data_IF_540622515111
#
_entry.id   IF_540622515111
#
_cell.length_a   1.000
_cell.length_b   1.000
_cell.length_c   1.000
_cell.angle_alpha   90.00
_cell.angle_beta   90.00
_cell.angle_gamma   90.00
#
_symmetry.space_group_name_H-M   'P 1'
#
loop_
_entity.id
_entity.type
_entity.pdbx_description
1 polymer ?
#
# COMPACT_ATOMS: atom_id res chain seq x y z
N UNK A 1 4.41 9.36 -11.53
CA UNK A 1 4.60 9.19 -10.06
C UNK A 1 4.66 8.18 -9.23
N UNK A 2 4.92 7.66 -8.99
CA UNK A 2 5.03 6.14 -8.26
C UNK A 2 3.53 6.00 -7.47
N UNK A 3 2.79 5.21 -7.62
CA UNK A 3 1.89 4.32 -6.51
C UNK A 3 1.92 4.56 -5.43
N UNK A 4 2.03 5.31 -4.61
CA UNK A 4 2.52 5.42 -2.78
C UNK A 4 1.87 5.43 -2.29
N UNK A 5 1.71 4.42 -1.39
CA UNK A 5 0.34 4.93 0.47
C UNK A 5 0.88 6.07 0.49
N UNK A 6 0.14 7.13 1.17
CA UNK A 6 0.55 8.39 1.82
C UNK A 6 0.43 7.43 3.33
N UNK A 7 0.10 7.20 4.37
CA UNK A 7 -0.25 6.83 5.16
C UNK A 7 1.19 5.53 5.99
N UNK A 8 1.33 4.74 4.45
CA UNK A 8 2.52 3.54 4.90
C UNK A 8 3.58 3.70 4.15
N UNK A 9 4.01 4.55 3.16
CA UNK A 9 4.67 5.22 2.27
C UNK A 9 4.96 3.99 1.16
N UNK A 10 4.14 2.95 1.05
CA UNK A 10 4.25 1.33 0.76
C UNK A 10 4.86 2.21 -0.73
N UNK A 11 5.77 1.41 -1.44
CA UNK A 11 5.52 1.37 -3.05
C UNK A 11 5.42 0.64 -3.64
N UNK A 12 5.81 0.23 -5.20
CA UNK A 12 6.10 -0.95 -5.37
C UNK A 12 7.29 -1.84 -5.17
N UNK A 13 7.72 -2.74 -5.57
CA UNK A 13 8.87 -3.80 -5.67
C UNK A 13 9.12 -4.13 -6.76
N UNK A 14 10.59 -4.35 -7.24
CA UNK A 14 10.68 -5.08 -8.10
C UNK A 14 11.23 -6.43 -7.60
N UNK A 15 10.68 -7.66 -8.32
CA UNK A 15 10.76 -8.79 -7.19
C UNK A 15 10.96 -10.15 -8.79
N UNK A 16 12.24 -10.49 -8.46
CA UNK A 16 12.23 -11.89 -9.27
C UNK A 16 11.61 -13.38 -8.92
N UNK A 17 11.39 -14.40 -9.55
CA UNK A 17 10.45 -15.24 -9.18
C UNK A 17 12.08 -16.38 -9.73
N UNK A 18 11.36 -17.97 -9.18
CA UNK A 18 11.99 -19.00 -9.22
C UNK A 18 11.39 -19.93 -9.83
N UNK A 19 11.24 -20.58 -10.74
CA UNK A 19 10.55 -21.24 -11.21
C UNK A 19 11.14 -23.17 -10.99
N UNK A 20 9.94 -23.87 -10.25
CA UNK A 20 10.05 -24.97 -9.79
C UNK A 20 9.97 -26.31 -11.38
N UNK A 21 10.98 -25.89 -12.19
CA UNK A 21 10.77 -26.68 -13.45
C UNK A 21 12.40 -27.94 -13.32
N UNK A 22 13.23 -27.04 -12.45
CA UNK A 22 14.38 -27.99 -12.44
C UNK A 22 14.73 -28.28 -10.99
N UNK A 23 15.68 -29.27 -10.63
CA UNK A 23 15.75 -29.65 -9.13
C UNK A 23 16.56 -28.29 -8.65
N UNK A 24 15.70 -28.17 -7.10
CA UNK A 24 16.20 -27.23 -6.60
C UNK A 24 17.08 -26.68 -6.05
N UNK A 25 18.20 -27.86 -6.72
CA UNK A 25 19.57 -27.75 -6.68
C UNK A 25 20.39 -26.39 -7.42
N UNK A 26 19.53 -26.15 -8.50
CA UNK A 26 19.99 -25.22 -9.24
C UNK A 26 19.12 -24.27 -9.58
N UNK A 27 19.44 -22.91 -9.39
CA UNK A 27 18.92 -21.84 -9.53
C UNK A 27 18.73 -21.74 -10.98
N UNK A 28 17.20 -21.20 -11.17
CA UNK A 28 16.87 -20.75 -12.63
C UNK A 28 15.61 -19.78 -12.16
N UNK A 29 16.35 -18.57 -12.29
CA UNK A 29 15.41 -17.25 -12.36
C UNK A 29 14.47 -16.74 -13.22
N UNK A 30 13.18 -16.85 -12.62
CA UNK A 30 12.08 -16.06 -13.56
C UNK A 30 12.53 -14.81 -13.65
N UNK A 31 12.15 -13.97 -15.11
CA UNK A 31 12.18 -12.30 -15.33
C UNK A 31 11.88 -11.65 -14.19
N UNK A 32 12.37 -10.46 -14.15
CA UNK A 32 12.36 -9.30 -12.55
C UNK A 32 10.87 -9.13 -12.97
N UNK A 33 10.03 -8.81 -12.45
CA UNK A 33 7.86 -8.44 -12.81
C UNK A 33 8.52 -7.62 -11.19
N UNK A 34 7.32 -6.34 -11.95
CA UNK A 34 7.33 -5.34 -10.63
C UNK A 34 5.64 -5.86 -10.00
N UNK A 35 5.78 -6.04 -8.83
CA UNK A 35 5.22 -5.88 -7.89
C UNK A 35 4.06 -4.94 -7.37
N UNK A 36 2.89 -4.44 -7.70
CA UNK A 36 2.28 -3.45 -7.59
C UNK A 36 1.79 -3.51 -5.53
N UNK A 37 1.22 -2.47 -5.01
CA UNK A 37 1.09 -2.17 -4.03
C UNK A 37 -0.89 -1.90 -4.36
N UNK A 38 -1.44 -3.23 -3.60
CA UNK A 38 -2.79 -3.20 -3.22
C UNK A 38 -3.77 -1.64 -3.01
N UNK A 39 -3.48 -0.53 -4.11
CA UNK A 39 -4.20 0.88 -3.65
C UNK A 39 -5.20 0.91 -4.09
N UNK A 40 -6.43 0.97 -3.30
CA UNK A 40 -7.60 1.77 -2.81
C UNK A 40 -8.24 2.78 -3.20
N UNK A 41 -9.01 3.46 -4.08
CA UNK A 41 -9.87 4.80 -3.62
C UNK A 41 -10.39 4.78 -2.35
N UNK A 42 -11.02 5.31 -1.88
CA UNK A 42 -11.77 4.91 -0.56
C UNK A 42 -12.27 6.88 -0.18
N UNK A 43 -13.60 6.73 0.21
CA UNK A 43 -14.00 7.78 0.60
C UNK A 43 -14.22 7.59 2.49
N UNK A 44 -13.76 8.69 3.28
CA UNK A 44 -13.90 8.34 5.00
C UNK A 44 -14.19 9.59 5.21
N UNK A 45 -14.84 9.05 6.13
CA UNK A 45 -15.98 10.45 6.53
C UNK A 45 -15.04 10.75 8.46
N UNK A 46 -14.69 12.41 8.33
CA UNK A 46 -13.21 12.98 9.60
C UNK A 46 -14.09 13.46 10.26
N UNK A 47 -14.81 12.82 11.22
CA UNK A 47 -15.74 13.41 12.34
C UNK A 47 -15.36 14.77 12.95
N UNK A 48 -14.12 14.78 12.75
CA UNK A 48 -13.74 16.04 13.47
C UNK A 48 -13.73 17.73 12.91
N UNK A 49 -13.79 17.30 11.29
CA UNK A 49 -13.90 18.20 9.98
C UNK A 49 -15.60 18.43 9.27
N UNK A 50 -16.35 17.42 10.03
CA UNK A 50 -17.68 17.13 9.65
C UNK A 50 -17.43 16.97 7.99
N UNK A 51 -16.31 16.14 7.66
CA UNK A 51 -16.13 16.18 6.22
C UNK A 51 -15.65 15.32 5.32
N UNK A 52 -16.34 14.45 4.54
CA UNK A 52 -15.87 13.24 3.56
C UNK A 52 -14.32 13.57 2.74
N UNK A 53 -13.44 12.73 2.82
CA UNK A 53 -11.98 12.92 2.18
C UNK A 53 -11.72 11.99 1.24
N UNK A 54 -11.78 12.10 -0.20
CA UNK A 54 -11.16 10.96 -1.10
C UNK A 54 -9.60 10.69 -0.91
N UNK A 55 -9.33 9.38 0.06
CA UNK A 55 -8.32 8.98 -0.54
C UNK A 55 -7.56 7.62 -1.41
N UNK A 56 -6.59 7.86 -1.69
CA UNK A 56 -6.18 6.36 -2.46
C UNK A 56 -5.06 5.40 -1.08
N UNK A 57 -5.40 4.53 -0.73
CA UNK A 57 -4.64 4.10 0.46
C UNK A 57 -4.31 2.19 0.06
N UNK A 58 -3.23 1.89 0.68
CA UNK A 58 -3.04 0.37 0.93
C UNK A 58 -4.30 0.40 2.25
N UNK A 59 -4.59 -1.12 1.86
CA UNK A 59 -5.03 -2.22 2.84
C UNK A 59 -4.50 -2.46 4.10
N UNK A 60 -3.43 -2.03 4.53
CA UNK A 60 -2.36 -1.63 5.59
C UNK A 60 -2.73 -0.52 5.79
N UNK A 61 -2.97 0.64 5.50
CA UNK A 61 -2.91 1.86 5.72
C UNK A 61 -4.50 1.68 6.15
N UNK A 62 -5.35 1.23 5.85
CA UNK A 62 -6.67 1.26 6.28
C UNK A 62 -6.90 0.41 7.68
N UNK A 63 -6.29 -0.77 7.87
CA UNK A 63 -5.91 -1.15 9.21
C UNK A 63 -5.45 -0.40 10.20
N UNK A 64 -4.37 0.80 9.72
CA UNK A 64 -3.52 1.53 10.33
C UNK A 64 -4.51 2.70 10.90
N UNK A 65 -5.70 3.24 10.08
CA UNK A 65 -6.51 3.96 10.36
C UNK A 65 -7.68 3.60 11.27
N UNK A 66 -7.94 2.52 10.93
CA UNK A 66 -9.25 1.80 12.41
C UNK A 66 -8.16 1.32 13.65
N UNK A 67 -6.82 1.14 13.75
CA UNK A 67 -6.65 0.82 15.35
C UNK A 67 -6.32 2.60 15.83
N UNK A 68 -5.60 3.32 14.78
CA UNK A 68 -5.23 4.65 15.46
C UNK A 68 -6.17 5.97 15.28
N UNK A 69 -7.34 5.83 14.99
CA UNK A 69 -8.13 6.66 14.28
C UNK A 69 -7.90 7.59 13.40
N UNK A 70 -9.22 7.77 12.49
CA UNK A 70 -8.72 8.82 11.17
C UNK A 70 -8.15 9.52 10.98
N UNK A 71 -8.16 11.26 11.91
CA UNK A 71 -8.14 12.14 12.08
C UNK A 71 -6.24 12.20 12.55
N UNK A 72 -5.76 11.00 13.40
CA UNK A 72 -4.73 11.68 13.74
C UNK A 72 -3.30 10.75 12.96
N UNK A 73 -3.96 9.66 11.97
CA UNK A 73 -3.23 8.96 10.94
C UNK A 73 -3.31 10.08 9.46
N UNK A 74 -4.53 10.80 9.30
CA UNK A 74 -4.32 11.79 7.85
C UNK A 74 -3.94 12.67 8.70
N UNK A 75 -3.49 13.16 9.41
CA UNK A 75 -2.81 14.62 10.03
C UNK A 75 -1.30 14.30 9.93
N UNK A 76 -0.94 12.52 10.49
CA UNK A 76 0.32 12.51 10.36
C UNK A 76 0.82 12.64 8.80
N UNK A 77 0.04 11.69 7.84
CA UNK A 77 0.53 11.69 6.64
C UNK A 77 0.24 12.99 6.19
N UNK A 78 0.10 14.17 6.63
CA UNK A 78 0.14 15.71 5.91
C UNK A 78 -0.74 15.31 4.66
N UNK A 79 -1.98 14.56 4.34
CA UNK A 79 -3.10 14.74 3.86
C UNK A 79 -4.32 15.48 4.35
N UNK A 80 -4.30 15.91 5.59
CA UNK A 80 -4.99 17.12 6.22
C UNK A 80 -4.25 18.00 6.76
#
# INVERSE_FOLDING_TARGET
MAKICPITKKHSIVGGGYSNRIRATKFNPTGKVRKQVNLQKKRIFVPELNRRVTVTLSTQGMRTMAKNGVYKTLKKAGVI
#
